data_IF_664251433280
#
_entry.id   IF_664251433280
#
_cell.length_a   1.000
_cell.length_b   1.000
_cell.length_c   1.000
_cell.angle_alpha   90.00
_cell.angle_beta   90.00
_cell.angle_gamma   90.00
#
_symmetry.space_group_name_H-M   'P 1'
#
loop_
_entity.id
_entity.type
_entity.pdbx_description
1 polymer ?
#
# COMPACT_ATOMS: atom_id res chain seq x y z
N UNK A 1 -9.64 4.71 -9.77
CA UNK A 1 -9.71 3.03 -10.63
C UNK A 1 -10.59 2.33 -9.94
N UNK A 2 -11.59 0.93 -10.09
CA UNK A 2 -11.64 0.38 -9.11
C UNK A 2 -10.69 -0.98 -8.72
N UNK A 3 -10.74 -1.59 -7.74
CA UNK A 3 -9.45 -2.65 -7.28
C UNK A 3 -10.58 -3.83 -8.19
N UNK A 4 -9.15 -4.51 -8.10
CA UNK A 4 -9.12 -6.26 -8.96
C UNK A 4 -9.69 -6.80 -8.32
N UNK A 5 -10.07 -8.04 -8.48
CA UNK A 5 -10.21 -9.13 -7.62
C UNK A 5 -8.94 -9.57 -6.72
N UNK A 6 -7.80 -9.64 -7.63
CA UNK A 6 -6.78 -10.53 -7.07
C UNK A 6 -6.48 -9.25 -5.74
N UNK A 7 -6.51 -7.87 -6.36
CA UNK A 7 -6.07 -6.36 -5.31
C UNK A 7 -7.22 -6.63 -3.82
N UNK A 8 -8.48 -6.98 -4.59
CA UNK A 8 -9.04 -6.85 -3.10
C UNK A 8 -8.88 -8.16 -2.16
N UNK A 9 -8.34 -9.49 -2.85
CA UNK A 9 -7.55 -10.76 -1.86
C UNK A 9 -6.63 -10.57 -1.22
N UNK A 10 -5.49 -9.41 -2.22
CA UNK A 10 -4.27 -9.12 -1.52
C UNK A 10 -4.49 -7.82 -0.50
N UNK A 11 -5.44 -7.12 -0.30
CA UNK A 11 -5.35 -5.98 0.61
C UNK A 11 -6.32 -6.20 1.38
N UNK A 12 -7.24 -7.29 1.61
CA UNK A 12 -8.73 -7.43 1.67
C UNK A 12 -8.14 -7.21 3.88
N UNK A 13 -7.05 -7.03 4.65
CA UNK A 13 -7.02 -7.50 5.69
C UNK A 13 -6.64 -5.57 6.06
N UNK A 14 -6.27 -4.82 4.84
CA UNK A 14 -5.75 -3.27 4.88
C UNK A 14 -7.45 -3.06 4.25
N UNK A 15 -7.89 -3.30 3.94
CA UNK A 15 -8.85 -2.86 3.41
C UNK A 15 -10.45 -2.74 4.76
N UNK A 16 -10.69 -3.85 5.28
CA UNK A 16 -10.99 -3.55 6.34
C UNK A 16 -10.50 -2.49 7.58
N UNK A 17 -9.58 -2.04 7.53
CA UNK A 17 -9.49 -1.16 8.59
C UNK A 17 -10.41 0.16 8.02
N UNK A 18 -11.36 0.50 9.24
CA UNK A 18 -12.14 1.45 8.67
C UNK A 18 -11.37 2.98 8.24
N UNK A 19 -10.42 3.24 8.85
CA UNK A 19 -9.69 4.21 8.25
C UNK A 19 -8.85 4.45 6.97
N UNK A 20 -9.30 3.20 6.36
CA UNK A 20 -8.30 2.72 4.99
C UNK A 20 -9.32 2.52 4.47
N UNK A 21 -10.30 1.81 4.01
CA UNK A 21 -11.25 1.00 3.99
C UNK A 21 -10.77 0.99 1.73
N UNK A 22 -11.55 0.76 0.83
CA UNK A 22 -11.48 0.74 -0.63
C UNK A 22 -10.72 1.92 -1.13
N UNK A 23 -11.58 3.49 -0.28
CA UNK A 23 -11.12 4.20 -0.21
C UNK A 23 -9.33 4.26 -0.26
N UNK A 24 -8.54 4.19 1.04
CA UNK A 24 -7.66 4.45 1.18
C UNK A 24 -6.69 3.74 0.30
N UNK A 25 -6.94 2.13 -0.02
CA UNK A 25 -5.99 1.54 -0.65
C UNK A 25 -5.98 2.11 -2.07
N UNK A 26 -7.00 2.30 -2.53
CA UNK A 26 -6.68 2.81 -4.02
C UNK A 26 -6.21 3.92 -3.91
N UNK A 27 -5.43 4.68 -2.75
CA UNK A 27 -5.19 6.15 -3.11
C UNK A 27 -3.96 5.56 -2.48
N UNK A 28 -3.69 4.83 -1.69
CA UNK A 28 -1.82 3.59 -1.71
C UNK A 28 -1.35 3.44 -3.17
N UNK A 29 -2.14 2.67 -3.99
CA UNK A 29 -2.05 2.14 -5.08
C UNK A 29 -1.14 3.44 -6.48
N UNK A 30 -2.38 4.61 -6.02
CA UNK A 30 -2.40 5.56 -7.42
C UNK A 30 -1.33 6.30 -6.92
N UNK A 31 -0.80 6.17 -5.55
CA UNK A 31 0.37 6.94 -4.72
C UNK A 31 2.08 6.94 -5.50
N UNK A 32 2.70 8.25 -5.61
CA UNK A 32 4.08 8.06 -6.00
C UNK A 32 5.01 8.10 -4.93
N UNK A 33 6.08 7.63 -4.43
CA UNK A 33 6.50 7.55 -2.75
C UNK A 33 8.31 7.71 -4.05
N UNK A 34 9.25 8.99 -3.12
CA UNK A 34 10.67 8.75 -3.61
C UNK A 34 11.31 8.28 -1.96
N UNK A 35 11.83 7.48 -2.23
CA UNK A 35 13.01 6.74 -0.99
C UNK A 35 13.85 7.31 -1.56
N UNK A 36 15.26 8.40 -0.70
CA UNK A 36 16.44 8.71 -0.53
C UNK A 36 17.41 7.53 0.46
N UNK A 37 17.86 6.58 -0.43
CA UNK A 37 18.64 5.70 0.36
C UNK A 37 18.18 4.78 0.10
N UNK A 38 18.85 3.53 0.44
CA UNK A 38 18.74 2.23 0.23
C UNK A 38 18.92 1.31 1.55
N UNK A 39 19.41 1.90 2.58
CA UNK A 39 20.54 1.33 3.52
C UNK A 39 19.00 0.86 4.97
N UNK A 40 19.94 0.80 5.90
CA UNK A 40 19.04 0.36 7.23
C UNK A 40 17.56 1.12 7.63
N UNK A 41 17.59 2.06 7.22
CA UNK A 41 15.92 2.95 7.29
C UNK A 41 15.71 3.11 5.90
N UNK A 42 16.04 3.12 4.79
CA UNK A 42 15.04 2.48 3.67
C UNK A 42 14.78 1.57 2.97
N UNK A 43 15.82 0.31 3.26
CA UNK A 43 15.28 -0.85 3.06
C UNK A 43 13.54 -1.58 3.78
N UNK A 44 13.60 -0.99 5.53
CA UNK A 44 12.15 -1.67 6.19
C UNK A 44 11.25 -0.55 5.44
N UNK A 45 11.44 0.79 5.18
CA UNK A 45 10.15 1.59 4.86
C UNK A 45 10.18 1.12 2.99
N UNK A 46 10.97 0.63 2.07
CA UNK A 46 10.34 0.66 1.21
C UNK A 46 9.82 -1.14 1.31
N UNK A 47 10.18 -1.92 1.83
CA UNK A 47 9.11 -3.02 2.41
C UNK A 47 7.89 -3.14 2.70
N UNK A 48 8.08 -2.06 3.39
CA UNK A 48 6.44 -1.82 4.10
C UNK A 48 5.23 -1.18 3.08
N UNK A 49 5.98 -0.38 2.09
CA UNK A 49 5.01 0.34 1.43
C UNK A 49 4.41 -0.51 0.54
N UNK A 50 5.86 -1.37 -0.13
CA UNK A 50 5.45 -2.27 -1.22
C UNK A 50 4.65 -3.28 -0.42
N UNK A 51 4.40 -4.01 0.70
CA UNK A 51 3.14 -4.52 1.00
C UNK A 51 1.89 -4.32 0.94
N UNK A 52 2.15 -2.65 1.39
CA UNK A 52 0.88 -2.15 1.79
C UNK A 52 -0.19 -2.02 0.52
N UNK A 53 0.71 -1.94 -0.56
CA UNK A 53 0.13 -1.45 -1.97
C UNK A 53 -0.17 -0.66 -2.44
#
# INVERSE_FOLDING_TARGET
MALTDEQIERYSRHIILKEVGAKGQRKLLNAKVLIIGAGGLGAPAAMYLAAAG
#
